data_IF_529970449168
#
_entry.id   IF_529970449168
#
_cell.length_a   1.000
_cell.length_b   1.000
_cell.length_c   1.000
_cell.angle_alpha   90.00
_cell.angle_beta   90.00
_cell.angle_gamma   90.00
#
_symmetry.space_group_name_H-M   'P 1'
#
loop_
_entity.id
_entity.type
_entity.pdbx_description
1 polymer ?
#
# COMPACT_ATOMS: atom_id res chain seq x y z
N UNK A 1 38.71 61.31 -11.60
CA UNK A 1 38.71 60.43 -10.90
C UNK A 1 37.45 59.23 -10.89
N UNK A 2 37.86 58.24 -12.09
CA UNK A 2 36.65 57.13 -12.11
C UNK A 2 36.82 55.32 -11.17
N UNK A 3 35.45 55.77 -10.35
CA UNK A 3 36.24 54.58 -9.68
C UNK A 3 35.62 53.30 -10.50
N UNK A 4 36.14 52.47 -10.96
CA UNK A 4 35.41 51.05 -11.16
C UNK A 4 34.86 50.26 -10.30
N UNK A 5 33.65 49.84 -10.64
CA UNK A 5 33.20 49.36 -9.98
C UNK A 5 33.27 47.55 -10.15
N UNK A 6 34.32 47.04 -9.95
CA UNK A 6 34.50 45.34 -10.12
C UNK A 6 33.06 44.83 -9.70
N UNK A 7 32.36 43.82 -10.54
CA UNK A 7 31.21 43.64 -10.32
C UNK A 7 32.37 42.03 -10.44
N UNK A 8 32.39 41.27 -8.71
CA UNK A 8 33.02 39.88 -8.38
C UNK A 8 31.92 39.33 -8.31
N UNK A 9 31.25 38.99 -10.08
CA UNK A 9 29.94 37.52 -10.37
C UNK A 9 31.06 36.28 -9.85
N UNK A 10 30.39 35.97 -8.33
CA UNK A 10 30.94 34.46 -8.19
C UNK A 10 30.43 33.73 -9.01
N UNK A 11 31.41 32.68 -9.44
CA UNK A 11 30.90 31.57 -10.41
C UNK A 11 30.21 30.59 -9.35
N UNK A 12 28.90 30.69 -9.48
CA UNK A 12 28.46 29.59 -8.73
C UNK A 12 28.61 27.95 -9.64
N UNK A 13 29.90 27.23 -8.72
CA UNK A 13 30.05 25.62 -9.08
C UNK A 13 28.95 25.11 -9.88
N UNK A 14 28.47 24.14 -10.74
CA UNK A 14 27.17 23.15 -10.59
C UNK A 14 27.19 22.35 -9.63
N UNK A 15 28.41 22.02 -8.93
CA UNK A 15 28.66 21.53 -7.72
C UNK A 15 28.10 22.04 -6.41
N UNK A 16 28.72 23.30 -6.19
CA UNK A 16 27.95 24.15 -4.89
C UNK A 16 26.34 24.29 -5.50
N UNK A 17 25.22 24.37 -6.36
CA UNK A 17 24.08 23.88 -6.74
C UNK A 17 23.93 22.60 -6.36
N UNK A 18 24.22 21.77 -6.57
CA UNK A 18 23.84 20.36 -6.49
C UNK A 18 23.87 20.24 -4.86
N UNK A 19 24.92 20.36 -4.39
CA UNK A 19 25.32 20.06 -3.08
C UNK A 19 23.90 21.10 -1.64
N UNK A 20 23.63 22.57 -2.37
CA UNK A 20 22.75 23.45 -1.51
C UNK A 20 21.43 22.59 -1.73
N UNK A 21 20.68 21.70 -3.26
CA UNK A 21 19.71 20.83 -3.41
C UNK A 21 19.48 19.80 -2.66
N UNK A 22 20.63 19.09 -2.36
CA UNK A 22 20.44 17.71 -1.56
C UNK A 22 20.60 17.89 0.07
N UNK A 23 20.82 19.25 0.13
CA UNK A 23 21.29 19.74 1.87
C UNK A 23 19.41 20.22 1.78
N UNK A 24 19.31 21.00 1.26
CA UNK A 24 17.96 21.63 1.16
C UNK A 24 16.71 20.33 1.30
N UNK A 25 17.15 19.62 0.11
CA UNK A 25 16.07 18.27 0.02
C UNK A 25 16.18 17.48 1.53
N UNK A 26 17.38 17.11 2.24
CA UNK A 26 17.42 16.41 3.20
C UNK A 26 17.26 17.50 4.36
N UNK A 27 17.05 18.54 4.47
CA UNK A 27 16.43 19.09 5.42
C UNK A 27 15.01 19.48 5.54
N UNK A 28 14.72 19.31 4.55
CA UNK A 28 12.94 19.32 4.23
C UNK A 28 12.39 18.01 4.74
N UNK A 29 13.19 16.97 4.46
CA UNK A 29 13.06 15.51 4.30
C UNK A 29 13.67 14.76 6.01
N UNK A 30 13.29 15.80 6.72
CA UNK A 30 13.28 14.66 8.08
C UNK A 30 11.95 15.16 8.75
N UNK A 31 11.56 13.50 7.97
CA UNK A 31 10.50 13.09 8.17
C UNK A 31 9.89 13.09 9.96
N UNK A 32 11.07 13.09 10.83
CA UNK A 32 11.21 13.12 12.18
C UNK A 32 10.31 14.19 12.40
N UNK A 33 10.29 15.62 12.27
CA UNK A 33 9.83 16.05 12.63
C UNK A 33 8.48 16.48 12.34
N UNK A 34 7.73 15.49 11.19
CA UNK A 34 6.26 15.40 10.85
C UNK A 34 5.46 14.57 11.61
N UNK A 35 5.98 13.84 12.62
CA UNK A 35 5.18 12.91 13.25
C UNK A 35 4.17 13.43 14.07
N UNK A 36 3.66 14.70 13.52
CA UNK A 36 2.30 14.97 14.69
C UNK A 36 1.45 15.72 13.54
N UNK A 37 1.68 16.32 12.82
CA UNK A 37 0.85 16.77 11.39
C UNK A 37 0.13 15.97 11.05
N UNK A 38 -0.89 16.20 10.37
CA UNK A 38 -1.94 15.00 9.71
C UNK A 38 -1.32 15.30 8.02
N UNK A 39 -1.12 14.60 7.79
CA UNK A 39 -0.39 14.23 6.30
C UNK A 39 -1.45 15.19 5.47
N UNK A 40 -1.29 16.64 5.00
CA UNK A 40 -1.93 16.78 4.18
C UNK A 40 -0.49 17.03 2.50
N UNK A 41 -1.50 17.62 1.37
CA UNK A 41 -0.78 18.11 0.34
C UNK A 41 -0.04 16.97 -0.23
N UNK A 42 1.13 17.09 -0.83
CA UNK A 42 1.73 16.05 -1.96
C UNK A 42 2.11 14.75 -0.56
N UNK A 43 2.60 14.76 0.63
CA UNK A 43 2.84 13.68 0.75
C UNK A 43 1.76 12.77 1.27
N UNK A 44 0.64 13.22 1.71
CA UNK A 44 -0.54 12.51 2.11
C UNK A 44 -1.17 12.10 0.88
N UNK A 45 -1.47 12.72 -0.11
CA UNK A 45 -1.43 12.09 -1.67
C UNK A 45 -0.76 10.83 -1.58
N UNK A 46 0.38 10.83 -1.97
CA UNK A 46 1.54 9.83 -2.05
C UNK A 46 0.95 8.96 -0.64
N UNK A 47 1.15 8.94 0.36
CA UNK A 47 0.37 7.50 1.35
C UNK A 47 -0.47 7.37 0.89
N UNK A 48 -1.42 8.15 0.81
CA UNK A 48 -2.90 7.69 0.31
C UNK A 48 -3.02 6.70 -1.05
N UNK A 49 -2.16 6.76 -1.57
CA UNK A 49 -1.57 6.25 -3.16
C UNK A 49 -1.23 5.48 -3.05
N UNK A 50 0.09 5.14 -2.44
CA UNK A 50 0.70 3.94 -1.84
C UNK A 50 -0.39 2.62 -1.11
N UNK A 51 -0.92 3.21 0.02
CA UNK A 51 -2.30 2.86 0.87
C UNK A 51 -2.98 1.71 -0.24
N UNK A 52 -3.35 2.88 -1.01
CA UNK A 52 -4.81 1.89 -1.92
C UNK A 52 -4.10 1.17 -2.98
N UNK A 53 -3.23 1.62 -3.27
CA UNK A 53 -2.66 0.46 -4.32
C UNK A 53 -2.17 -0.79 -3.47
N UNK A 54 -0.98 -0.79 -2.76
CA UNK A 54 -0.98 -2.10 -1.64
C UNK A 54 -2.41 -2.65 -1.24
N UNK A 55 -3.45 -2.23 -1.08
CA UNK A 55 -4.57 -2.56 -0.85
C UNK A 55 -5.20 -3.30 -2.02
N UNK A 56 -4.97 -3.08 -3.03
CA UNK A 56 -5.67 -3.59 -4.21
C UNK A 56 -4.95 -4.92 -4.48
N UNK A 57 -3.93 -5.01 -3.73
CA UNK A 57 -3.04 -6.52 -3.42
C UNK A 57 -3.53 -7.13 -2.28
N UNK A 58 -4.42 -6.41 -1.33
CA UNK A 58 -4.57 -7.23 -0.04
C UNK A 58 -3.45 -7.19 0.63
N UNK A 59 -2.41 -6.31 0.69
CA UNK A 59 -1.18 -6.28 1.76
C UNK A 59 -1.49 -4.97 2.55
N UNK A 60 -1.49 -5.53 3.56
CA UNK A 60 -1.60 -4.79 4.85
C UNK A 60 0.08 -4.06 4.84
N UNK A 61 0.16 -2.71 4.60
CA UNK A 61 1.45 -2.25 5.01
C UNK A 61 1.60 -1.62 6.29
N UNK A 62 2.54 -1.63 7.26
CA UNK A 62 2.59 -0.99 8.42
C UNK A 62 3.39 0.66 7.45
N UNK A 63 2.58 1.64 8.67
CA UNK A 63 3.25 2.89 8.76
C UNK A 63 5.14 3.67 7.86
N UNK A 64 5.42 2.75 8.65
CA UNK A 64 6.94 2.60 8.18
C UNK A 64 7.17 1.77 6.95
N UNK A 65 6.63 1.25 6.53
CA UNK A 65 6.43 0.60 5.38
C UNK A 65 6.03 1.78 3.91
N UNK A 66 4.89 2.21 4.20
CA UNK A 66 4.35 3.10 3.62
C UNK A 66 5.08 4.41 3.16
N UNK A 67 6.13 5.08 4.55
CA UNK A 67 6.88 5.98 4.34
C UNK A 67 8.01 5.73 3.53
N UNK A 68 8.66 4.78 3.64
CA UNK A 68 9.52 4.38 2.90
C UNK A 68 9.24 4.26 1.46
N UNK A 69 8.01 3.85 1.21
CA UNK A 69 7.59 3.79 -0.34
C UNK A 69 7.34 5.37 -0.80
N UNK A 70 6.84 6.22 0.05
CA UNK A 70 5.99 7.47 0.28
C UNK A 70 7.88 8.68 -0.14
N UNK A 71 8.86 8.10 0.51
CA UNK A 71 10.09 8.79 0.13
C UNK A 71 10.62 8.21 -1.03
N UNK A 72 10.75 7.13 -1.42
CA UNK A 72 11.10 6.54 -3.14
C UNK A 72 10.23 7.58 -3.75
N UNK A 73 8.56 7.33 -3.46
CA UNK A 73 8.46 8.54 -4.61
C UNK A 73 8.88 9.87 -4.71
N UNK A 74 9.07 10.46 -3.77
CA UNK A 74 9.21 11.69 -3.35
C UNK A 74 11.00 12.07 -4.24
N UNK A 75 11.39 10.85 -3.87
CA UNK A 75 12.62 11.35 -4.69
C UNK A 75 13.03 10.65 -5.72
N UNK A 76 12.10 10.07 -6.50
CA UNK A 76 11.99 9.90 -7.89
C UNK A 76 12.04 10.96 -8.46
N UNK A 77 12.62 11.11 -9.62
CA UNK A 77 12.68 11.79 -10.90
C UNK A 77 11.47 12.06 -11.82
N UNK A 78 10.40 10.41 -11.13
CA UNK A 78 9.27 10.33 -12.19
C UNK A 78 8.22 9.22 -11.50
N UNK A 79 7.84 9.82 -10.22
CA UNK A 79 6.80 9.17 -9.44
C UNK A 79 6.28 8.28 -9.48
N UNK A 80 5.60 8.38 -11.22
CA UNK A 80 4.51 7.57 -12.13
C UNK A 80 5.31 6.42 -12.38
N UNK A 81 6.33 6.00 -13.01
CA UNK A 81 7.06 5.05 -13.14
C UNK A 81 7.68 4.34 -11.89
N UNK A 82 7.57 4.59 -10.60
CA UNK A 82 8.08 4.60 -9.41
C UNK A 82 7.10 3.97 -9.08
N UNK A 83 6.07 4.23 -8.78
CA UNK A 83 4.71 3.93 -8.85
C UNK A 83 4.27 2.63 -9.21
N UNK A 84 4.59 1.82 -11.17
CA UNK A 84 4.62 0.94 -11.73
C UNK A 84 5.64 -0.13 -11.01
N UNK A 85 6.96 0.48 -10.58
CA UNK A 85 7.55 -0.74 -10.22
C UNK A 85 7.21 -1.04 -8.73
N UNK A 86 6.34 -0.42 -8.00
CA UNK A 86 5.69 -0.91 -6.34
C UNK A 86 4.81 -1.51 -6.82
N UNK A 87 3.88 -1.42 -7.89
CA UNK A 87 2.99 -2.59 -8.40
C UNK A 87 3.22 -3.71 -8.41
N UNK A 88 4.57 -4.07 -9.39
CA UNK A 88 5.30 -5.02 -9.40
C UNK A 88 5.66 -5.98 -8.46
N UNK A 89 6.16 -5.43 -7.68
CA UNK A 89 6.77 -5.49 -5.96
C UNK A 89 4.80 -6.35 -5.24
N UNK A 90 3.99 -5.63 -5.09
CA UNK A 90 2.89 -6.25 -4.30
C UNK A 90 1.96 -7.07 -4.80
N UNK A 91 2.38 -7.16 -6.40
CA UNK A 91 2.07 -8.26 -7.36
C UNK A 91 2.97 -9.49 -6.94
N UNK A 92 4.15 -9.24 -6.91
CA UNK A 92 4.62 -10.42 -6.60
C UNK A 92 4.72 -10.94 -5.21
N UNK A 93 4.16 -10.07 -4.01
CA UNK A 93 4.35 -10.44 -2.73
C UNK A 93 3.09 -10.99 -2.70
N UNK A 94 1.90 -10.60 -3.25
CA UNK A 94 0.30 -10.85 -3.49
C UNK A 94 0.53 -12.21 -3.70
N UNK A 95 1.11 -12.85 -4.56
CA UNK A 95 1.47 -13.74 -5.44
C UNK A 95 2.25 -14.76 -4.38
N UNK A 96 3.33 -14.49 -3.66
CA UNK A 96 4.00 -15.39 -2.39
C UNK A 96 2.49 -15.68 -0.81
N UNK A 97 1.51 -14.59 -0.83
CA UNK A 97 0.61 -14.76 0.18
C UNK A 97 -0.50 -15.74 -0.01
N UNK A 98 -0.99 -15.64 -1.78
CA UNK A 98 -1.95 -15.86 -1.87
C UNK A 98 -1.56 -16.92 -3.62
N UNK A 99 -0.81 -17.89 -3.64
CA UNK A 99 -0.21 -18.88 -4.37
C UNK A 99 -1.62 -19.26 -5.01
N UNK A 100 -2.64 -19.79 -4.49
CA UNK A 100 -4.02 -20.44 -5.36
C UNK A 100 -4.58 -19.22 -5.87
N UNK A 101 -3.97 -17.91 -5.99
CA UNK A 101 -4.46 -16.79 -7.53
C UNK A 101 -3.80 -16.54 -7.66
N UNK A 102 -2.45 -17.09 -8.39
CA UNK A 102 -1.11 -16.68 -9.03
C UNK A 102 -1.83 -16.70 -10.93
N UNK A 103 -2.68 -17.67 -10.99
CA UNK A 103 -3.03 -17.51 -12.47
C UNK A 103 -4.15 -16.55 -12.63
N UNK A 104 -4.71 -16.16 -11.66
CA UNK A 104 -5.67 -14.79 -11.85
C UNK A 104 -4.85 -13.61 -11.81
N UNK A 105 -3.75 -13.13 -10.86
CA UNK A 105 -3.10 -12.15 -10.78
C UNK A 105 -2.16 -12.00 -11.79
N UNK A 106 -2.24 -13.30 -12.83
CA UNK A 106 -1.43 -12.68 -14.08
C UNK A 106 -1.74 -12.68 -15.15
N UNK A 107 -3.09 -12.95 -15.08
CA UNK A 107 -4.41 -12.52 -15.68
C UNK A 107 -4.57 -11.00 -15.58
N UNK A 108 -4.31 -10.22 -14.47
CA UNK A 108 -4.38 -9.11 -14.15
C UNK A 108 -5.50 -8.60 -13.07
N UNK A 109 -6.34 -9.84 -12.86
CA UNK A 109 -7.35 -9.65 -11.67
C UNK A 109 -6.02 -9.01 -10.31
N UNK A 110 -6.67 -8.09 -9.62
CA UNK A 110 -5.96 -8.15 -8.50
C UNK A 110 -6.66 -8.81 -7.11
N UNK A 111 -6.18 -9.28 -6.43
CA UNK A 111 -6.66 -10.18 -5.38
C UNK A 111 -8.42 -9.17 -4.45
N UNK A 112 -8.00 -7.99 -4.33
CA UNK A 112 -9.21 -7.31 -3.69
C UNK A 112 -10.67 -7.68 -4.73
N UNK A 113 -10.42 -7.48 -5.91
CA UNK A 113 -11.17 -7.69 -7.25
C UNK A 113 -11.62 -9.33 -6.90
N UNK A 114 -11.13 -10.16 -6.82
CA UNK A 114 -11.35 -11.59 -6.81
C UNK A 114 -12.11 -11.59 -5.27
N UNK A 115 -11.55 -11.29 -4.02
CA UNK A 115 -12.32 -11.04 -2.57
C UNK A 115 -13.78 -10.26 -2.40
N UNK A 116 -13.50 -9.07 -3.72
CA UNK A 116 -14.89 -8.19 -3.27
C UNK A 116 -16.44 -9.02 -3.36
N UNK A 117 -16.92 -9.87 -3.86
CA UNK A 117 -17.88 -10.52 -3.97
C UNK A 117 -18.13 -11.33 -2.61
N UNK A 118 -17.10 -12.18 -1.97
CA UNK A 118 -17.03 -12.49 -0.37
C UNK A 118 -17.35 -11.47 0.18
N UNK A 119 -16.58 -10.47 0.58
CA UNK A 119 -16.66 -9.09 1.54
C UNK A 119 -18.13 -8.85 0.86
N UNK A 120 -18.95 -8.65 -0.33
CA UNK A 120 -20.32 -8.34 0.02
C UNK A 120 -21.30 -9.03 0.15
N UNK A 121 -20.99 -10.41 0.19
CA UNK A 121 -21.66 -11.62 0.53
C UNK A 121 -21.29 -11.66 2.06
N UNK A 122 -20.18 -11.62 2.96
CA UNK A 122 -20.07 -11.42 4.13
C UNK A 122 -20.84 -10.01 4.85
N UNK A 123 -20.70 -8.84 4.30
CA UNK A 123 -21.62 -8.29 4.38
C UNK A 123 -23.23 -7.81 4.79
N UNK A 124 -23.68 -9.01 3.50
CA UNK A 124 -24.99 -8.98 3.53
C UNK A 124 -25.50 -10.43 4.89
N UNK A 125 -24.51 -11.17 4.75
CA UNK A 125 -24.59 -11.74 6.44
C UNK A 125 -24.61 -11.53 7.39
N UNK A 126 -23.82 -10.42 7.62
CA UNK A 126 -23.82 -9.89 8.65
C UNK A 126 -24.52 -8.27 9.45
N UNK A 127 -25.66 -8.40 8.10
CA UNK A 127 -26.56 -6.75 8.19
C UNK A 127 -25.65 -5.94 8.53
N UNK A 128 -24.64 -6.00 8.35
CA UNK A 128 -23.21 -4.57 8.47
C UNK A 128 -21.88 -4.92 7.25
N UNK A 129 -21.41 -3.72 7.14
CA UNK A 129 -20.37 -3.13 6.34
C UNK A 129 -19.23 -4.69 7.09
N UNK A 130 -18.85 -4.96 5.98
CA UNK A 130 -17.42 -5.95 6.26
C UNK A 130 -16.12 -4.93 5.81
N UNK A 131 -14.91 -5.17 6.69
CA UNK A 131 -13.96 -4.10 5.58
C UNK A 131 -12.85 -5.15 6.12
N UNK A 132 -12.26 -5.92 5.23
CA UNK A 132 -11.47 -7.16 4.86
C UNK A 132 -10.18 -6.61 4.93
N UNK A 133 -9.89 -5.34 4.53
CA UNK A 133 -8.36 -4.52 5.21
C UNK A 133 -8.02 -4.09 6.37
N UNK A 134 -9.30 -3.94 7.13
CA UNK A 134 -9.68 -3.62 8.52
C UNK A 134 -10.16 -4.37 9.65
N UNK A 135 -11.01 -4.13 10.39
CA UNK A 135 -11.94 -4.23 11.44
C UNK A 135 -12.11 -5.71 10.98
N UNK A 136 -12.09 -5.98 9.85
CA UNK A 136 -12.80 -7.62 9.58
C UNK A 136 -11.03 -9.16 9.03
N UNK A 137 -10.03 -8.26 9.12
CA UNK A 137 -8.99 -8.60 8.90
C UNK A 137 -9.27 -10.40 9.14
N UNK A 138 -9.58 -10.88 10.20
CA UNK A 138 -9.47 -11.90 10.51
C UNK A 138 -10.51 -13.40 9.64
N UNK A 139 -11.74 -12.24 9.17
CA UNK A 139 -12.31 -12.89 8.81
C UNK A 139 -11.79 -13.18 7.46
N UNK A 140 -11.50 -12.03 6.47
CA UNK A 140 -10.44 -12.19 5.26
C UNK A 140 -9.39 -13.58 5.48
N UNK A 141 -8.62 -13.42 6.42
CA UNK A 141 -7.35 -14.92 6.88
C UNK A 141 -8.27 -15.83 6.74
N UNK A 142 -9.32 -15.79 7.66
CA UNK A 142 -10.06 -17.26 7.57
C UNK A 142 -10.76 -17.70 6.13
N UNK A 143 -11.02 -16.72 5.20
CA UNK A 143 -11.95 -17.12 4.09
C UNK A 143 -10.75 -17.16 2.86
N UNK A 144 -9.24 -16.30 2.91
CA UNK A 144 -8.56 -16.60 2.24
C UNK A 144 -7.66 -18.13 2.34
N UNK A 145 -7.29 -18.27 3.41
CA UNK A 145 -6.42 -19.52 3.68
C UNK A 145 -7.43 -21.02 4.11
N UNK A 146 -8.18 -20.92 3.64
CA UNK A 146 -9.30 -22.39 3.59
C UNK A 146 -8.35 -23.42 3.78
N UNK A 147 -7.96 -24.57 4.77
CA UNK A 147 -7.81 -25.85 4.58
C UNK A 147 -8.96 -26.90 4.83
N UNK A 148 -9.03 -27.42 3.06
CA UNK A 148 -10.33 -28.46 2.76
C UNK A 148 -10.37 -29.53 3.66
N UNK A 149 -10.90 -29.88 3.91
CA UNK A 149 -11.57 -31.24 4.91
C UNK A 149 -10.35 -32.34 4.23
N UNK A 150 -10.43 -32.45 2.82
CA UNK A 150 -9.63 -33.33 1.67
C UNK A 150 -7.69 -33.31 2.21
N UNK A 151 -6.88 -32.22 3.02
CA UNK A 151 -5.81 -31.77 3.49
C UNK A 151 -5.36 -31.72 1.56
N UNK A 152 -6.05 -30.76 0.51
CA UNK A 152 -5.37 -30.80 -0.84
C UNK A 152 -4.78 -29.14 -0.70
N UNK A 153 -4.39 -28.86 0.56
CA UNK A 153 -3.65 -27.27 0.98
C UNK A 153 -4.85 -26.55 1.10
N UNK A 154 -3.84 -24.71 1.20
CA UNK A 154 -4.47 -23.83 1.62
C UNK A 154 -5.70 -23.54 0.05
N UNK A 155 -6.36 -22.76 0.40
CA UNK A 155 -7.42 -22.03 -0.45
C UNK A 155 -8.30 -21.22 -0.50
N UNK A 156 -8.36 -20.35 -1.19
CA UNK A 156 -10.08 -19.58 -0.87
C UNK A 156 -11.20 -20.39 -0.41
N UNK A 157 -12.43 -20.11 0.79
CA UNK A 157 -13.27 -20.88 0.78
C UNK A 157 -14.25 -20.52 -0.82
N UNK A 158 -14.79 -21.50 -1.12
CA UNK A 158 -16.42 -21.35 -1.54
C UNK A 158 -17.52 -20.74 -1.11
N UNK A 159 -18.13 -19.84 -1.71
CA UNK A 159 -18.74 -19.32 -1.11
C UNK A 159 -20.13 -19.93 -0.09
N UNK A 160 -20.90 -21.21 -0.34
CA UNK A 160 -21.14 -21.85 0.79
C UNK A 160 -20.50 -22.19 1.93
N UNK A 161 -18.74 -22.64 1.94
CA UNK A 161 -18.43 -22.82 2.88
C UNK A 161 -18.23 -21.54 3.62
N UNK A 162 -17.95 -20.57 2.89
CA UNK A 162 -18.04 -19.08 3.63
C UNK A 162 -19.20 -18.90 4.30
N UNK A 163 -20.66 -18.87 3.49
CA UNK A 163 -21.90 -18.70 4.63
C UNK A 163 -21.66 -19.79 5.56
N UNK A 164 -21.64 -20.72 5.29
CA UNK A 164 -21.37 -22.13 6.59
C UNK A 164 -20.81 -21.47 7.48
N UNK A 165 -19.76 -21.02 7.48
CA UNK A 165 -18.71 -20.39 8.37
C UNK A 165 -19.16 -19.28 9.46
N UNK A 166 -19.91 -18.64 9.03
CA UNK A 166 -20.57 -17.12 8.86
C UNK A 166 -21.97 -17.68 10.23
N UNK A 167 -22.43 -18.70 9.28
CA UNK A 167 -23.99 -19.09 10.62
C UNK A 167 -23.42 -20.32 11.49
N UNK A 168 -22.47 -20.52 11.45
CA UNK A 168 -21.63 -21.11 12.48
C UNK A 168 -21.51 -20.95 13.36
N UNK A 169 -20.50 -19.40 13.40
CA UNK A 169 -19.60 -18.37 14.19
C UNK A 169 -20.21 -17.20 14.34
N UNK A 170 -21.50 -17.22 14.50
CA UNK A 170 -22.61 -15.66 14.39
C UNK A 170 -21.91 -15.15 15.89
N UNK A 171 -21.18 -15.72 16.98
CA UNK A 171 -20.79 -15.00 18.16
C UNK A 171 -18.84 -15.14 17.68
N UNK A 172 -18.76 -15.47 17.26
CA UNK A 172 -17.09 -15.34 16.72
C UNK A 172 -16.54 -14.00 16.16
N UNK A 173 -17.04 -13.26 15.77
CA UNK A 173 -16.76 -11.96 14.99
C UNK A 173 -17.40 -10.48 15.64
N UNK A 174 -18.21 -10.78 16.38
CA UNK A 174 -18.38 -9.60 17.59
C UNK A 174 -18.31 -9.26 18.71
N UNK A 175 -16.78 -9.55 18.97
CA UNK A 175 -15.55 -8.95 19.84
C UNK A 175 -14.52 -8.40 19.38
#
# INVERSE_FOLDING_TARGET
ANAGITSSRGSFDAEDIRVTLTDVKNEFLDFSSFAGEKDTGLLGAYKSNVAASAGQYMLNLSDAEIDTYVTGLYNSPNAENQMLLYEQVWKQKAKEEFPTLIGIIDQGMTPAEYFAPYQNKASTLFERQVDFMGSDRNLFNTVSRSTPADGTGSRPMTYTEMEKTVRSGAEWWGT
#
